data_IF_756109276977
#
_entry.id   IF_756109276977
#
_cell.length_a   1.000
_cell.length_b   1.000
_cell.length_c   1.000
_cell.angle_alpha   90.00
_cell.angle_beta   90.00
_cell.angle_gamma   90.00
#
_symmetry.space_group_name_H-M   'P 1'
#
loop_
_entity.id
_entity.type
_entity.pdbx_description
1 polymer ?
#
# COMPACT_ATOMS: atom_id res chain seq x y z
N UNK A 1 -40.86 14.69 -8.63
CA UNK A 1 -39.79 15.00 -9.29
C UNK A 1 -38.83 13.92 -9.33
N UNK A 2 -38.78 12.94 -10.36
CA UNK A 2 -37.58 12.44 -10.44
C UNK A 2 -35.79 12.89 -10.99
N UNK A 3 -35.42 13.16 -9.98
CA UNK A 3 -34.13 14.02 -10.04
C UNK A 3 -33.62 13.37 -11.12
N UNK A 4 -32.64 14.09 -12.21
CA UNK A 4 -32.31 13.70 -13.40
C UNK A 4 -31.14 12.15 -13.30
N UNK A 5 -31.46 11.41 -13.20
CA UNK A 5 -30.53 9.73 -13.15
C UNK A 5 -29.68 9.87 -14.54
N UNK A 6 -28.52 10.73 -14.46
CA UNK A 6 -27.35 11.08 -15.26
C UNK A 6 -26.48 10.33 -15.05
N UNK A 7 -25.91 9.73 -16.20
CA UNK A 7 -25.01 8.11 -15.46
C UNK A 7 -23.59 8.71 -16.47
N UNK A 8 -23.82 9.80 -17.45
CA UNK A 8 -23.15 10.01 -18.39
C UNK A 8 -21.07 10.29 -17.24
N UNK A 9 -21.44 10.27 -16.27
CA UNK A 9 -19.97 10.22 -15.40
C UNK A 9 -19.72 8.78 -14.82
N UNK A 10 -20.78 8.08 -15.27
CA UNK A 10 -19.85 6.14 -14.84
C UNK A 10 -18.56 5.87 -15.36
N UNK A 11 -18.36 5.20 -15.03
CA UNK A 11 -17.12 4.61 -15.44
C UNK A 11 -18.01 3.35 -16.77
N UNK A 12 -17.06 2.84 -17.27
CA UNK A 12 -17.47 1.70 -18.26
C UNK A 12 -17.23 0.40 -17.47
N UNK A 13 -18.28 -0.45 -17.40
CA UNK A 13 -18.15 -1.54 -16.60
C UNK A 13 -16.84 -2.55 -17.00
N UNK A 14 -16.63 -2.86 -18.25
CA UNK A 14 -15.27 -3.73 -18.77
C UNK A 14 -14.57 -3.36 -17.82
N UNK A 15 -13.79 -1.80 -17.44
CA UNK A 15 -12.95 -1.90 -16.77
C UNK A 15 -12.46 -2.66 -15.48
N UNK A 16 -13.63 -3.22 -15.24
CA UNK A 16 -13.77 -3.76 -13.83
C UNK A 16 -14.02 -5.36 -14.07
N UNK A 17 -13.89 -6.01 -15.47
CA UNK A 17 -13.92 -7.42 -15.60
C UNK A 17 -12.36 -8.23 -15.44
N UNK A 18 -12.15 -7.26 -16.46
CA UNK A 18 -10.15 -7.61 -16.16
C UNK A 18 -9.51 -8.70 -15.39
N UNK A 19 -8.58 -9.36 -14.90
CA UNK A 19 -7.91 -9.93 -14.27
C UNK A 19 -6.35 -8.90 -14.19
N UNK A 20 -6.29 -8.35 -13.10
CA UNK A 20 -4.67 -7.49 -12.57
C UNK A 20 -3.71 -8.60 -12.82
N UNK A 21 -2.84 -8.22 -13.50
CA UNK A 21 -1.89 -9.14 -14.53
C UNK A 21 -1.33 -9.91 -12.83
N UNK A 22 -0.43 -10.99 -12.88
CA UNK A 22 0.32 -11.76 -11.96
C UNK A 22 1.78 -10.89 -11.47
N UNK A 23 1.78 -10.81 -10.42
CA UNK A 23 3.36 -10.16 -10.29
C UNK A 23 2.96 -8.36 -9.88
N UNK A 24 1.94 -7.84 -10.51
CA UNK A 24 1.99 -6.07 -10.06
C UNK A 24 1.90 -6.54 -8.94
N UNK A 25 2.43 -4.84 -8.65
CA UNK A 25 2.97 -4.22 -7.35
C UNK A 25 1.65 -2.91 -7.11
N UNK A 26 1.04 -3.20 -6.15
CA UNK A 26 0.09 -1.86 -6.00
C UNK A 26 0.23 -1.40 -4.68
N UNK A 27 -0.15 -0.42 -4.39
CA UNK A 27 -0.45 0.18 -2.99
C UNK A 27 -1.92 -0.01 -2.59
N UNK A 28 -2.57 -0.56 -1.78
CA UNK A 28 -3.41 -1.55 -0.96
C UNK A 28 -3.68 -0.70 0.18
N UNK A 29 -5.73 -0.05 0.46
CA UNK A 29 -5.65 -0.35 1.85
C UNK A 29 -6.32 -1.75 1.82
N UNK A 30 -6.50 -2.25 3.11
CA UNK A 30 -6.55 -3.32 3.56
C UNK A 30 -7.65 -3.16 4.80
N UNK A 31 -9.03 -4.25 4.29
CA UNK A 31 -10.13 -4.38 5.42
C UNK A 31 -10.68 -5.76 5.33
N UNK A 32 -10.48 -6.53 6.85
CA UNK A 32 -11.21 -7.79 7.52
C UNK A 32 -12.23 -7.32 7.14
N UNK A 33 -13.44 -8.22 6.54
CA UNK A 33 -14.77 -8.62 6.64
C UNK A 33 -14.62 -9.87 7.56
N UNK A 34 -15.57 -10.02 8.85
CA UNK A 34 -15.88 -10.16 10.13
C UNK A 34 -16.39 -11.73 9.36
N UNK A 35 -16.33 -12.68 9.66
CA UNK A 35 -17.21 -14.24 9.51
C UNK A 35 -17.57 -14.71 10.69
N UNK A 36 -17.44 -14.03 11.63
CA UNK A 36 -18.31 -14.60 13.34
C UNK A 36 -17.94 -15.86 14.28
N UNK A 37 -16.47 -16.16 13.72
CA UNK A 37 -15.93 -16.71 14.24
C UNK A 37 -14.22 -16.27 15.30
N UNK A 38 -14.27 -17.23 15.99
CA UNK A 38 -12.95 -16.82 16.79
C UNK A 38 -13.67 -15.82 17.90
N UNK A 39 -12.57 -15.44 18.80
CA UNK A 39 -13.46 -14.81 20.46
C UNK A 39 -13.76 -13.34 20.43
N UNK A 40 -13.51 -13.04 18.63
CA UNK A 40 -13.31 -11.53 18.29
C UNK A 40 -13.88 -11.39 17.43
N UNK A 41 -14.90 -12.52 16.99
CA UNK A 41 -15.65 -12.85 15.56
C UNK A 41 -14.85 -12.19 14.02
N UNK A 42 -13.40 -12.02 13.94
CA UNK A 42 -13.09 -11.57 12.65
C UNK A 42 -12.79 -12.85 12.00
N UNK A 43 -12.81 -14.11 12.55
CA UNK A 43 -12.62 -15.29 11.57
C UNK A 43 -13.56 -15.35 10.67
N UNK A 44 -13.32 -16.29 9.51
CA UNK A 44 -14.32 -16.93 8.83
C UNK A 44 -14.02 -18.33 8.95
N UNK A 45 -15.28 -19.29 9.32
CA UNK A 45 -14.92 -20.42 8.92
C UNK A 45 -15.02 -20.96 7.60
N UNK A 46 -14.32 -22.12 7.00
CA UNK A 46 -14.63 -22.64 6.28
C UNK A 46 -15.68 -23.55 5.95
N UNK A 47 -16.41 -23.69 5.28
CA UNK A 47 -17.91 -24.18 4.73
C UNK A 47 -17.78 -25.74 4.22
N UNK A 48 -16.15 -26.10 4.42
CA UNK A 48 -15.81 -27.95 3.86
C UNK A 48 -14.77 -28.16 4.98
N UNK A 49 -14.79 -27.60 5.68
CA UNK A 49 -13.65 -28.26 6.47
C UNK A 49 -13.97 -27.23 8.03
N UNK A 50 -13.13 -27.89 9.18
CA UNK A 50 -12.45 -27.12 10.09
C UNK A 50 -11.70 -25.93 10.21
N UNK A 51 -11.13 -25.91 9.01
CA UNK A 51 -10.17 -24.56 8.63
C UNK A 51 -10.77 -23.14 9.20
N UNK A 52 -9.93 -22.16 9.38
CA UNK A 52 -10.13 -20.97 9.75
C UNK A 52 -9.49 -19.70 8.94
N UNK A 53 -9.93 -18.62 8.70
CA UNK A 53 -9.20 -18.20 8.14
C UNK A 53 -9.94 -16.10 8.16
N UNK A 54 -8.81 -15.19 7.77
CA UNK A 54 -9.46 -14.29 7.58
C UNK A 54 -9.75 -13.63 6.11
N UNK A 55 -10.83 -13.31 5.88
CA UNK A 55 -11.79 -12.82 4.73
C UNK A 55 -11.26 -11.12 4.76
N UNK A 56 -10.19 -11.42 3.81
CA UNK A 56 -10.07 -9.52 3.48
C UNK A 56 -10.43 -8.91 2.17
N UNK A 57 -10.63 -7.78 2.33
CA UNK A 57 -10.75 -7.00 0.91
C UNK A 57 -9.49 -5.85 1.12
N UNK A 58 -9.26 -6.22 -0.30
CA UNK A 58 -7.88 -4.88 0.08
C UNK A 58 -8.43 -4.14 -1.62
N UNK A 59 -8.25 -2.63 -1.35
CA UNK A 59 -8.70 -1.54 -2.40
C UNK A 59 -7.21 -1.46 -3.06
N UNK A 60 -7.09 -1.27 -4.20
CA UNK A 60 -5.60 -0.73 -4.68
C UNK A 60 -6.53 0.82 -4.88
N UNK A 61 -5.51 1.88 -4.03
CA UNK A 61 -5.71 3.04 -3.83
C UNK A 61 -5.26 4.40 -5.43
N UNK A 62 -4.35 3.32 -5.66
CA UNK A 62 -3.73 4.39 -7.16
C UNK A 62 -3.46 3.55 -7.95
N UNK A 63 -2.44 4.26 -9.13
CA UNK A 63 -2.27 4.11 -10.54
C UNK A 63 -3.03 3.20 -11.25
N UNK A 64 -2.79 2.66 -12.62
CA UNK A 64 -3.85 2.04 -13.17
C UNK A 64 -4.86 0.90 -12.89
N UNK A 65 -4.91 0.08 -11.92
CA UNK A 65 -5.93 -0.26 -11.04
C UNK A 65 -6.40 0.14 -10.14
N UNK A 66 -6.47 1.75 -9.66
CA UNK A 66 -6.93 2.59 -8.76
C UNK A 66 -8.79 1.78 -8.64
N UNK A 67 -9.19 1.73 -7.37
CA UNK A 67 -10.36 1.69 -6.99
C UNK A 67 -10.76 -0.14 -7.09
N UNK A 68 -10.05 -0.41 -7.99
CA UNK A 68 -9.94 -1.94 -7.92
C UNK A 68 -10.34 -2.67 -6.68
N UNK A 69 -10.72 -4.06 -6.04
CA UNK A 69 -11.31 -4.48 -5.23
C UNK A 69 -10.54 -5.80 -4.99
N UNK A 70 -9.74 -6.58 -4.71
CA UNK A 70 -9.26 -7.81 -4.12
C UNK A 70 -9.43 -8.56 -3.16
N UNK A 71 -9.93 -9.40 -3.08
CA UNK A 71 -10.72 -10.73 -2.25
C UNK A 71 -9.26 -11.82 -2.00
N UNK A 72 -8.95 -12.03 -0.62
CA UNK A 72 -8.03 -12.98 -0.37
C UNK A 72 -8.17 -13.43 1.28
N UNK A 73 -8.20 -15.05 1.16
CA UNK A 73 -7.90 -15.58 2.14
C UNK A 73 -6.96 -15.80 3.27
N UNK A 74 -6.31 -14.95 4.58
CA UNK A 74 -5.75 -15.51 5.22
C UNK A 74 -5.44 -16.79 6.23
N UNK A 75 -4.82 -17.30 6.07
CA UNK A 75 -4.97 -18.65 6.87
C UNK A 75 -4.48 -18.49 8.06
N UNK A 76 -5.49 -19.04 8.99
CA UNK A 76 -5.44 -19.14 10.50
C UNK A 76 -4.86 -20.58 11.35
N UNK A 77 -5.94 -21.09 10.83
CA UNK A 77 -5.97 -22.70 11.18
C UNK A 77 -6.09 -23.45 9.85
N UNK A 78 -5.60 -24.41 9.88
CA UNK A 78 -5.86 -24.96 8.66
C UNK A 78 -6.80 -26.49 9.04
N UNK A 79 -6.85 -27.40 8.12
CA UNK A 79 -7.79 -28.44 8.90
C UNK A 79 -7.22 -30.03 8.92
N UNK A 80 -5.42 -29.57 8.55
CA UNK A 80 -4.87 -31.29 9.14
C UNK A 80 -3.63 -30.46 9.63
N UNK A 81 -2.68 -30.70 10.34
CA UNK A 81 -1.16 -30.49 11.03
C UNK A 81 -0.30 -31.84 10.16
N UNK A 82 0.48 -31.61 9.85
CA UNK A 82 1.61 -32.46 9.72
C UNK A 82 2.19 -33.50 11.03
N UNK A 83 2.95 -34.26 10.84
CA UNK A 83 3.22 -35.35 12.08
C UNK A 83 4.31 -34.30 12.87
N UNK A 84 4.59 -33.13 12.20
CA UNK A 84 5.45 -32.73 13.36
C UNK A 84 4.54 -31.40 14.07
N UNK A 85 3.36 -31.19 13.85
CA UNK A 85 2.52 -30.33 14.59
C UNK A 85 2.36 -29.09 13.68
N UNK A 86 2.83 -29.24 12.55
CA UNK A 86 2.89 -28.13 11.63
C UNK A 86 1.79 -27.85 11.12
N UNK A 87 0.94 -26.69 10.96
CA UNK A 87 0.02 -25.85 10.07
C UNK A 87 0.29 -25.39 8.88
N UNK A 88 0.94 -25.77 7.84
CA UNK A 88 1.46 -25.00 6.60
C UNK A 88 0.35 -23.74 6.28
N UNK A 89 -0.99 -24.22 6.63
CA UNK A 89 -1.84 -22.97 5.63
C UNK A 89 -1.87 -21.84 6.90
N UNK A 90 -1.95 -22.11 8.40
CA UNK A 90 -1.71 -20.99 9.23
C UNK A 90 -0.91 -20.44 9.37
N UNK A 91 0.88 -20.93 8.40
CA UNK A 91 2.32 -20.67 9.39
C UNK A 91 1.89 -19.62 7.79
N UNK A 92 2.02 -19.90 6.36
CA UNK A 92 1.52 -19.09 5.76
C UNK A 92 0.58 -17.72 5.79
N UNK A 93 -0.41 -17.72 6.68
CA UNK A 93 -1.11 -16.70 6.94
C UNK A 93 -0.47 -15.86 7.90
N UNK A 94 0.22 -16.26 8.61
CA UNK A 94 1.36 -15.61 9.84
C UNK A 94 1.99 -15.37 8.89
N UNK A 95 3.06 -15.70 8.23
CA UNK A 95 3.95 -14.23 7.55
C UNK A 95 3.16 -13.66 6.69
N UNK A 96 2.02 -13.96 5.64
CA UNK A 96 1.23 -12.30 5.77
C UNK A 96 1.13 -11.77 6.12
N UNK A 97 0.59 -11.76 7.54
CA UNK A 97 0.01 -11.18 8.46
C UNK A 97 1.35 -10.33 8.75
N UNK A 98 2.71 -10.70 9.00
CA UNK A 98 3.81 -10.00 9.61
C UNK A 98 4.09 -9.21 8.17
N UNK A 99 4.13 -9.47 6.80
CA UNK A 99 4.50 -8.93 5.64
C UNK A 99 4.02 -7.59 5.90
N UNK A 100 1.98 -8.23 6.12
CA UNK A 100 1.63 -6.54 6.26
C UNK A 100 1.94 -5.49 6.63
N UNK A 101 2.16 -6.26 8.13
CA UNK A 101 2.48 -5.31 9.15
C UNK A 101 4.35 -4.93 9.20
N UNK A 102 4.94 -5.04 8.35
CA UNK A 102 6.29 -4.65 8.31
C UNK A 102 6.21 -3.66 6.85
N UNK A 103 5.54 -4.35 5.76
CA UNK A 103 4.97 -3.10 4.53
C UNK A 103 4.23 -2.11 5.12
N UNK A 104 3.58 -2.09 5.80
CA UNK A 104 2.41 -0.71 6.16
C UNK A 104 3.32 0.04 7.70
N UNK A 105 4.06 -0.38 7.97
CA UNK A 105 5.04 0.28 9.24
C UNK A 105 6.18 0.17 8.73
N UNK A 106 6.93 0.14 7.72
CA UNK A 106 7.72 0.32 7.16
C UNK A 106 9.38 -0.42 7.42
N UNK A 107 8.97 -1.17 7.98
CA UNK A 107 10.48 -2.38 8.75
C UNK A 107 10.94 -3.58 7.71
N UNK A 108 11.86 -3.38 7.73
CA UNK A 108 12.93 -4.29 7.08
C UNK A 108 12.77 -6.23 7.80
N UNK A 109 12.06 -7.08 6.74
CA UNK A 109 12.35 -8.12 6.79
C UNK A 109 12.96 -8.52 8.16
N UNK A 110 14.39 -8.40 8.22
CA UNK A 110 15.78 -8.69 8.68
C UNK A 110 15.56 -7.99 9.60
N UNK A 111 15.30 -6.83 10.59
CA UNK A 111 15.01 -6.18 11.42
C UNK A 111 14.67 -6.73 12.85
N UNK A 112 15.35 -6.90 14.02
CA UNK A 112 15.17 -7.65 14.99
C UNK A 112 15.04 -6.70 16.33
N UNK A 113 15.40 -5.18 16.20
CA UNK A 113 15.47 -4.38 17.26
C UNK A 113 14.57 -4.72 17.77
N UNK A 114 14.04 -4.13 19.06
CA UNK A 114 12.89 -4.14 19.72
C UNK A 114 11.89 -3.38 19.67
N UNK A 115 12.31 -1.98 18.66
CA UNK A 115 11.22 -1.07 17.99
C UNK A 115 10.25 -2.43 16.74
N UNK A 116 11.36 -2.49 16.04
CA UNK A 116 11.21 -3.75 14.82
C UNK A 116 10.08 -4.99 15.27
N UNK A 117 10.55 -5.21 16.86
CA UNK A 117 9.73 -6.57 17.18
C UNK A 117 8.13 -5.90 18.06
N UNK A 118 8.01 -4.99 18.45
CA UNK A 118 7.24 -4.52 18.85
C UNK A 118 6.25 -3.72 17.86
N UNK A 119 6.63 -3.36 16.98
CA UNK A 119 5.51 -2.70 15.80
C UNK A 119 5.43 -3.57 14.91
N UNK A 120 5.42 -5.35 15.72
CA UNK A 120 5.05 -6.81 14.53
C UNK A 120 3.54 -6.87 15.27
N UNK A 121 3.66 -6.23 16.79
CA UNK A 121 2.56 -6.73 17.36
C UNK A 121 1.59 -6.01 17.09
N UNK A 122 0.08 -6.96 17.12
CA UNK A 122 -1.51 -6.21 17.50
C UNK A 122 -2.05 -6.84 18.52
N UNK A 123 -3.04 -6.18 19.59
CA UNK A 123 -3.63 -5.99 20.34
C UNK A 123 -4.83 -7.09 20.03
N UNK A 124 -5.61 -6.84 18.47
CA UNK A 124 -6.70 -7.49 18.04
C UNK A 124 -6.60 -7.95 16.58
N UNK A 125 -7.49 -8.80 15.93
CA UNK A 125 -6.90 -8.78 14.66
C UNK A 125 -7.44 -7.84 13.66
N UNK A 126 -8.64 -7.24 14.04
CA UNK A 126 -8.93 -5.94 13.51
C UNK A 126 -8.49 -5.19 13.33
N UNK A 127 -6.76 -4.96 13.98
CA UNK A 127 -5.82 -4.05 13.91
C UNK A 127 -4.94 -3.49 12.65
N UNK A 128 -5.50 -4.99 11.62
CA UNK A 128 -5.36 -4.98 10.34
C UNK A 128 -6.02 -4.16 9.54
N UNK A 129 -7.29 -4.21 9.68
CA UNK A 129 -8.19 -2.68 8.68
C UNK A 129 -7.49 -1.71 9.21
N UNK A 130 -7.69 -0.69 7.75
CA UNK A 130 -7.06 0.44 7.56
C UNK A 130 -5.89 0.63 7.86
N UNK A 131 -4.72 -0.81 6.97
CA UNK A 131 -3.36 -0.91 7.42
C UNK A 131 -3.58 0.05 5.70
N UNK A 132 -2.61 0.45 5.29
CA UNK A 132 -2.24 1.21 4.20
C UNK A 132 -0.41 -0.30 3.38
N UNK A 133 -1.01 -0.91 2.39
CA UNK A 133 0.79 -1.42 2.51
C UNK A 133 0.76 -1.96 0.83
N UNK A 134 2.16 -2.26 0.49
CA UNK A 134 2.50 -2.77 -0.85
C UNK A 134 2.45 -3.86 -1.19
N UNK A 135 1.23 -4.21 -1.88
CA UNK A 135 0.58 -5.78 -1.91
C UNK A 135 1.00 -6.85 -3.73
N UNK A 136 1.86 -7.50 -3.80
CA UNK A 136 2.01 -7.91 -4.74
C UNK A 136 0.49 -8.73 -5.22
N UNK A 137 -0.09 -8.51 -6.32
CA UNK A 137 -1.03 -8.94 -6.94
C UNK A 137 -0.79 -10.11 -7.39
N UNK A 138 -1.29 -11.67 -7.25
CA UNK A 138 -1.55 -12.74 -8.30
C UNK A 138 -2.75 -13.10 -8.80
N UNK A 139 -2.70 -14.22 -9.72
CA UNK A 139 -4.07 -14.84 -10.03
C UNK A 139 -4.06 -15.93 -9.38
N UNK A 140 -5.25 -16.49 -8.97
CA UNK A 140 -5.19 -17.60 -8.09
C UNK A 140 -6.83 -18.52 -8.46
N UNK A 141 -6.13 -19.63 -10.02
CA UNK A 141 -7.36 -20.50 -10.44
C UNK A 141 -7.86 -21.89 -9.33
N UNK A 142 -8.84 -22.20 -9.74
CA UNK A 142 -9.51 -22.84 -9.47
C UNK A 142 -8.72 -24.45 -9.96
N UNK A 143 -8.77 -25.29 -8.86
CA UNK A 143 -7.49 -25.95 -9.09
C UNK A 143 -8.20 -27.36 -9.73
N UNK A 144 -9.72 -27.19 -9.32
CA UNK A 144 -10.86 -28.51 -9.80
C UNK A 144 -11.59 -27.57 -11.40
N UNK A 145 -11.86 -26.59 -11.63
CA UNK A 145 -11.73 -26.32 -12.99
C UNK A 145 -10.34 -25.69 -13.14
N UNK A 146 -9.85 -26.59 -15.00
CA UNK A 146 -8.93 -26.09 -15.57
C UNK A 146 -9.13 -24.29 -16.63
N UNK A 147 -10.26 -24.45 -16.92
CA UNK A 147 -10.90 -23.84 -17.91
C UNK A 147 -10.96 -22.23 -17.03
N UNK A 148 -10.94 -22.20 -15.83
CA UNK A 148 -11.47 -21.09 -14.64
C UNK A 148 -10.20 -20.04 -15.57
N UNK A 149 -10.51 -18.75 -15.71
CA UNK A 149 -9.65 -17.58 -15.72
C UNK A 149 -9.09 -16.98 -14.51
N UNK A 150 -9.64 -17.30 -13.32
CA UNK A 150 -8.93 -16.96 -11.97
C UNK A 150 -9.15 -15.78 -11.03
N UNK A 151 -9.00 -15.66 -10.28
CA UNK A 151 -9.25 -14.57 -9.46
C UNK A 151 -8.40 -13.69 -9.16
N UNK A 152 -7.79 -12.71 -8.70
CA UNK A 152 -6.69 -11.74 -8.40
C UNK A 152 -6.78 -11.76 -6.35
N UNK A 153 -5.62 -11.91 -6.01
CA UNK A 153 -5.13 -12.60 -4.71
C UNK A 153 -4.02 -11.48 -4.42
N UNK A 154 -4.28 -11.45 -2.97
CA UNK A 154 -2.65 -10.63 -2.01
C UNK A 154 -1.85 -12.32 -2.22
N UNK A 155 -0.64 -12.37 -2.79
CA UNK A 155 0.44 -13.59 -3.21
C UNK A 155 0.94 -13.13 -1.74
N UNK A 156 1.58 -11.40 -1.79
CA UNK A 156 2.67 -11.20 -0.93
C UNK A 156 2.14 -9.77 -0.75
N UNK A 157 3.07 -9.49 0.81
CA UNK A 157 2.67 -8.13 0.66
C UNK A 157 4.46 -7.90 0.83
N UNK A 158 4.86 -6.80 0.44
CA UNK A 158 6.08 -6.12 -0.05
C UNK A 158 6.47 -4.94 0.55
N UNK A 159 8.02 -5.36 1.98
CA UNK A 159 8.41 -4.74 2.41
C UNK A 159 9.66 -3.78 1.86
N UNK A 160 10.03 -2.71 2.89
CA UNK A 160 11.16 -1.66 2.50
C UNK A 160 12.48 -2.55 1.50
N UNK A 161 13.19 -3.74 1.98
CA UNK A 161 14.04 -4.41 1.46
C UNK A 161 13.73 -4.38 -0.10
N UNK A 162 12.83 -4.13 -0.86
CA UNK A 162 12.12 -4.43 -1.98
C UNK A 162 12.32 -3.25 -2.80
N UNK A 163 13.52 -3.42 -3.70
CA UNK A 163 13.48 -1.23 -4.64
C UNK A 163 12.59 -0.71 -5.31
N UNK A 164 11.49 -1.59 -5.61
CA UNK A 164 10.04 -0.85 -6.13
C UNK A 164 9.38 -0.02 -4.76
N UNK A 165 9.49 -0.59 -3.91
CA UNK A 165 8.83 -0.30 -2.18
C UNK A 165 8.18 0.89 -2.20
N UNK A 166 9.49 2.02 -1.99
CA UNK A 166 9.34 3.44 -1.90
C UNK A 166 8.62 4.22 -2.82
N UNK A 167 8.78 3.92 -4.42
CA UNK A 167 7.57 4.29 -5.16
C UNK A 167 6.46 3.92 -5.40
N UNK A 168 6.06 2.49 -5.16
CA UNK A 168 4.83 2.08 -4.81
C UNK A 168 4.06 2.65 -3.97
N UNK A 169 4.39 3.26 -2.43
CA UNK A 169 4.39 3.76 -1.18
C UNK A 169 3.72 4.86 -1.62
N UNK A 170 4.30 5.69 -2.37
CA UNK A 170 3.74 7.06 -2.80
C UNK A 170 5.51 7.86 -1.93
N UNK A 171 6.36 7.11 -1.45
CA UNK A 171 7.40 7.26 -0.69
C UNK A 171 8.49 8.17 -1.45
N UNK A 172 8.25 7.98 -3.19
CA UNK A 172 9.82 8.75 -3.55
C UNK A 172 9.60 10.09 -3.36
N UNK A 173 10.44 10.75 -3.54
CA UNK A 173 10.58 12.16 -3.61
C UNK A 173 10.26 13.09 -4.75
N UNK A 174 9.42 13.84 -4.56
CA UNK A 174 8.95 14.59 -5.69
C UNK A 174 10.24 15.76 -6.57
N UNK A 175 10.71 15.11 -7.11
CA UNK A 175 11.59 15.76 -8.09
C UNK A 175 11.15 17.79 -7.87
N UNK A 176 11.65 18.07 -6.68
CA UNK A 176 11.48 19.86 -7.10
C UNK A 176 12.15 20.32 -8.24
N UNK A 177 10.85 21.45 -8.93
CA UNK A 177 11.02 21.76 -10.00
C UNK A 177 12.36 22.84 -10.09
N UNK A 178 13.06 22.57 -11.23
CA UNK A 178 14.10 23.09 -11.39
C UNK A 178 14.35 24.64 -11.16
N UNK A 179 14.69 24.90 -10.25
CA UNK A 179 14.50 26.58 -10.05
C UNK A 179 15.35 27.30 -11.01
N UNK A 180 14.39 27.70 -12.54
CA UNK A 180 15.08 28.51 -13.32
C UNK A 180 15.34 29.89 -13.16
N UNK A 181 16.24 30.54 -12.06
CA UNK A 181 16.61 32.25 -11.59
C UNK A 181 17.21 32.54 -13.01
N UNK A 182 17.04 33.46 -13.74
CA UNK A 182 16.87 33.91 -15.09
C UNK A 182 18.26 34.56 -14.62
N UNK A 183 19.10 34.05 -15.69
CA UNK A 183 20.84 34.77 -15.51
C UNK A 183 20.66 36.06 -16.39
N UNK A 184 21.12 37.24 -15.55
CA UNK A 184 21.59 38.43 -16.03
C UNK A 184 22.27 38.34 -16.95
N UNK A 185 22.31 38.64 -17.83
CA UNK A 185 23.34 39.60 -19.45
C UNK A 185 23.87 41.10 -18.96
N UNK A 186 25.50 40.85 -19.57
CA UNK A 186 25.69 42.00 -19.11
C UNK A 186 25.96 43.09 -20.19
N UNK A 187 26.14 44.33 -20.60
CA UNK A 187 26.12 45.26 -21.86
C UNK A 187 25.78 46.44 -21.64
N UNK A 188 26.59 47.23 -22.26
CA UNK A 188 26.50 48.70 -22.42
C UNK A 188 26.60 49.62 -21.16
N UNK A 189 27.84 50.83 -21.57
CA UNK A 189 27.80 51.81 -20.95
C UNK A 189 27.45 53.38 -21.14
N UNK A 190 27.43 54.17 -20.31
CA UNK A 190 27.45 55.81 -19.97
C UNK A 190 26.93 56.52 -19.19
N UNK A 191 27.94 57.77 -18.36
CA UNK A 191 27.32 58.49 -17.33
C UNK A 191 27.53 59.89 -18.13
N UNK A 192 27.16 61.09 -16.98
CA UNK A 192 27.13 60.74 -15.64
C UNK A 192 26.38 62.49 -15.42
N UNK A 193 26.21 63.27 -14.32
CA UNK A 193 26.69 63.52 -12.76
C UNK A 193 25.13 63.75 -12.55
N UNK A 194 24.90 63.90 -10.74
CA UNK A 194 24.22 64.13 -9.97
C UNK A 194 24.25 64.31 -8.63
N UNK A 195 24.50 65.58 -8.16
CA UNK A 195 25.13 65.51 -6.31
C UNK A 195 24.97 64.77 -5.00
N UNK A 196 26.05 64.39 -4.26
CA UNK A 196 26.10 63.98 -3.18
C UNK A 196 24.98 64.87 -2.29
N UNK A 197 24.70 64.40 -0.72
CA UNK A 197 25.55 63.10 -0.11
C UNK A 197 24.70 62.09 0.81
N UNK A 198 25.81 61.22 1.86
CA UNK A 198 24.99 60.99 3.18
C UNK A 198 24.24 59.60 3.70
N UNK A 199 25.52 58.70 4.16
CA UNK A 199 25.63 58.10 5.78
C UNK A 199 23.81 56.97 5.67
N UNK A 200 24.13 55.92 5.88
CA UNK A 200 24.29 55.17 7.05
C UNK A 200 24.54 53.29 6.66
N UNK A 201 25.59 52.78 7.30
CA UNK A 201 25.67 51.55 7.43
C UNK A 201 24.90 50.71 7.87
N UNK A 202 24.60 49.39 7.11
CA UNK A 202 23.69 48.41 7.01
C UNK A 202 24.54 47.13 6.96
N UNK A 203 24.63 46.26 8.25
CA UNK A 203 25.67 44.28 8.53
C UNK A 203 24.31 43.89 7.80
N UNK A 204 24.23 42.60 7.42
CA UNK A 204 23.96 41.42 7.22
C UNK A 204 23.40 40.81 8.18
N UNK A 205 22.32 40.41 8.45
CA UNK A 205 21.07 39.58 9.44
C UNK A 205 21.77 38.59 9.90
N UNK A 206 23.04 38.39 9.71
CA UNK A 206 23.50 37.17 10.53
C UNK A 206 24.27 37.58 11.65
N UNK A 207 24.93 38.72 11.72
CA UNK A 207 25.33 39.98 13.18
C UNK A 207 24.13 40.34 13.94
N UNK A 208 23.62 39.33 14.66
CA UNK A 208 23.11 39.18 15.92
C UNK A 208 22.83 38.24 16.79
#
# INVERSE_FOLDING_TARGET
MADNMDFNGADSQDAAFDLIPANTLAKVALTIRPGGAGPEGWLTQSRTSSALYLNVEAIVLDGPYARRRIYTRIGFKGKNVNERGEDSYANRGRALIRGILESARGIKASDQSEAARAARLIRSLGDLSGLDFVAKIGVEKDRDNPEDTGRNVIKAAIGPDHGQYLAVMGAAPTPAPPNTAPTSAYGGSAAPPGADPASSGNAPFWAR
#
